data_IF_348262401596
#
_entry.id   IF_348262401596
#
_cell.length_a   1.000
_cell.length_b   1.000
_cell.length_c   1.000
_cell.angle_alpha   90.00
_cell.angle_beta   90.00
_cell.angle_gamma   90.00
#
_symmetry.space_group_name_H-M   'P 1'
#
loop_
_entity.id
_entity.type
_entity.pdbx_description
1 polymer ?
#
# COMPACT_ATOMS: atom_id res chain seq x y z
N UNK A 1 14.31 -6.26 14.56
CA UNK A 1 14.14 -6.11 13.34
C UNK A 1 13.23 -5.04 13.10
N UNK A 2 13.50 -3.97 12.72
CA UNK A 2 12.13 -3.22 12.33
C UNK A 2 10.75 -3.70 11.87
N UNK A 3 9.55 -2.97 12.38
CA UNK A 3 8.59 -3.16 11.44
C UNK A 3 8.18 -2.66 9.84
N UNK A 4 7.92 -4.04 9.35
CA UNK A 4 7.16 -3.42 8.23
C UNK A 4 6.06 -2.88 7.69
N UNK A 5 6.20 -1.86 6.80
CA UNK A 5 4.87 -1.44 6.22
C UNK A 5 4.59 -1.18 4.96
N UNK A 6 3.72 -2.20 4.69
CA UNK A 6 3.72 -2.40 3.21
C UNK A 6 2.50 -1.67 2.75
N UNK A 7 2.85 -0.55 1.41
CA UNK A 7 1.99 -0.09 0.62
C UNK A 7 0.68 -0.89 0.15
N UNK A 8 0.19 -1.02 -0.88
CA UNK A 8 -0.93 -1.51 -1.07
C UNK A 8 -0.98 -1.57 -2.98
N UNK A 9 -1.48 -0.12 -3.48
CA UNK A 9 -1.49 0.47 -4.69
C UNK A 9 0.01 0.43 -5.60
N UNK A 10 0.25 -0.37 -6.31
CA UNK A 10 1.08 0.09 -7.27
C UNK A 10 2.45 -0.70 -6.84
N UNK A 11 2.20 -1.56 -5.34
CA UNK A 11 3.25 -2.92 -4.53
C UNK A 11 2.46 -3.70 -4.79
N UNK A 12 1.60 -4.45 -4.17
CA UNK A 12 0.96 -5.52 -4.17
C UNK A 12 -0.21 -5.71 -4.99
N UNK A 13 -1.36 -4.46 -5.34
CA UNK A 13 -2.22 -4.50 -6.30
C UNK A 13 -1.69 -3.44 -7.41
N UNK A 14 -2.32 -3.70 -8.30
CA UNK A 14 -2.73 -3.02 -9.69
C UNK A 14 -3.75 -2.16 -9.48
N UNK A 15 -3.44 -0.78 -8.83
CA UNK A 15 -4.63 0.18 -8.93
C UNK A 15 -5.04 0.54 -10.58
N UNK A 16 -3.18 1.14 -11.09
CA UNK A 16 -3.19 1.69 -12.44
C UNK A 16 -3.82 0.40 -13.12
N UNK A 17 -3.75 -0.71 -13.75
CA UNK A 17 -4.74 -1.87 -14.51
C UNK A 17 -6.17 -1.57 -14.35
N UNK A 18 -6.53 -1.31 -13.12
CA UNK A 18 -7.96 -1.27 -12.66
C UNK A 18 -8.57 -0.20 -13.32
N UNK A 19 -8.06 1.00 -12.97
CA UNK A 19 -8.82 1.96 -13.14
C UNK A 19 -8.63 2.35 -14.74
N UNK A 20 -7.45 1.89 -15.50
CA UNK A 20 -7.62 1.41 -16.58
C UNK A 20 -8.89 1.13 -17.71
N UNK A 21 -8.92 -0.37 -16.75
CA UNK A 21 -10.23 -1.01 -17.45
C UNK A 21 -11.42 -0.38 -16.98
N UNK A 22 -11.73 -0.03 -15.86
CA UNK A 22 -13.03 0.50 -15.67
C UNK A 22 -13.09 2.69 -16.19
N UNK A 23 -12.15 2.64 -16.64
CA UNK A 23 -12.13 4.43 -17.21
C UNK A 23 -11.77 4.08 -18.70
N UNK A 24 -11.28 3.26 -19.31
CA UNK A 24 -10.85 3.33 -20.60
C UNK A 24 -9.50 3.97 -21.09
N UNK A 25 -9.04 4.62 -20.13
CA UNK A 25 -8.05 6.10 -20.35
C UNK A 25 -6.65 5.58 -19.57
N UNK A 26 -5.63 5.74 -19.69
CA UNK A 26 -4.37 5.84 -18.99
C UNK A 26 -4.76 6.49 -17.52
N UNK A 27 -5.00 5.98 -16.41
CA UNK A 27 -5.09 6.78 -15.30
C UNK A 27 -3.54 7.61 -15.45
N UNK A 28 -2.42 7.52 -15.08
CA UNK A 28 -1.24 8.12 -15.40
C UNK A 28 -1.04 9.43 -16.09
N UNK A 29 -1.39 9.08 -17.47
CA UNK A 29 -1.80 10.56 -18.10
C UNK A 29 -3.20 11.37 -18.23
N UNK A 30 -3.92 10.83 -17.14
CA UNK A 30 -4.90 12.59 -17.41
C UNK A 30 -4.88 13.10 -16.69
N UNK A 31 -4.83 14.69 -17.21
CA UNK A 31 -4.07 15.52 -17.34
C UNK A 31 -5.22 16.72 -16.55
N UNK A 32 -6.75 16.21 -16.54
CA UNK A 32 -8.03 17.13 -16.69
C UNK A 32 -8.62 16.50 -15.84
N UNK A 33 -8.44 15.97 -14.23
CA UNK A 33 -9.56 15.39 -13.87
C UNK A 33 -9.30 13.74 -13.79
N UNK A 34 -9.13 13.09 -12.81
CA UNK A 34 -9.29 11.81 -12.72
C UNK A 34 -10.73 11.50 -12.65
N UNK A 35 -11.08 10.15 -13.29
CA UNK A 35 -12.40 9.93 -14.10
C UNK A 35 -12.63 8.81 -12.36
N UNK A 36 -12.89 9.62 -11.31
CA UNK A 36 -13.47 9.04 -9.88
C UNK A 36 -14.89 8.23 -10.26
N UNK A 37 -15.86 8.85 -10.74
CA UNK A 37 -17.01 8.59 -10.84
C UNK A 37 -17.25 7.09 -11.73
N UNK A 38 -16.53 6.75 -12.82
CA UNK A 38 -16.17 5.41 -13.05
C UNK A 38 -15.45 4.45 -12.36
N UNK A 39 -14.47 5.04 -11.58
CA UNK A 39 -14.28 3.91 -10.51
C UNK A 39 -15.43 3.64 -9.49
N UNK A 40 -16.09 4.29 -9.03
CA UNK A 40 -17.05 4.31 -8.04
C UNK A 40 -17.96 3.70 -8.52
N UNK A 41 -18.63 4.00 -9.91
CA UNK A 41 -19.26 3.32 -10.67
C UNK A 41 -19.20 1.87 -11.16
N UNK A 42 -17.80 1.23 -10.67
CA UNK A 42 -17.39 -0.43 -11.15
C UNK A 42 -17.68 -1.16 -10.08
N UNK A 43 -18.77 -2.16 -10.30
CA UNK A 43 -18.88 -2.31 -9.23
C UNK A 43 -17.73 -3.51 -8.35
N UNK A 44 -17.36 -3.79 -7.36
CA UNK A 44 -16.74 -4.55 -6.75
C UNK A 44 -14.91 -4.13 -7.22
N UNK A 45 -14.97 -2.69 -7.59
CA UNK A 45 -13.41 -2.21 -7.78
C UNK A 45 -12.38 -2.60 -7.23
N UNK A 46 -12.66 -1.66 -5.87
CA UNK A 46 -11.51 -2.46 -5.29
C UNK A 46 -11.18 -3.72 -4.58
N UNK A 47 -11.97 -4.30 -4.32
CA UNK A 47 -12.07 -5.94 -4.10
C UNK A 47 -11.14 -6.65 -5.34
N UNK A 48 -11.87 -6.46 -6.75
CA UNK A 48 -11.28 -7.10 -7.71
C UNK A 48 -10.24 -7.01 -8.27
N UNK A 49 -9.19 -5.56 -7.47
CA UNK A 49 -8.03 -5.40 -8.09
C UNK A 49 -6.75 -6.36 -8.51
N UNK A 50 -5.98 -6.17 -9.74
CA UNK A 50 -5.45 -7.68 -9.87
C UNK A 50 -3.95 -7.40 -9.29
N UNK A 51 -3.47 -8.14 -8.93
CA UNK A 51 -1.95 -8.23 -8.43
C UNK A 51 -1.24 -7.53 -9.12
N UNK A 52 0.09 -7.04 -8.34
CA UNK A 52 0.81 -6.49 -9.41
C UNK A 52 1.42 -7.71 -9.94
N UNK A 53 2.58 -7.41 -10.90
CA UNK A 53 3.02 -8.21 -11.63
C UNK A 53 3.81 -9.38 -10.76
N UNK A 54 5.09 -8.88 -9.84
CA UNK A 54 5.93 -9.74 -9.02
C UNK A 54 5.10 -9.16 -7.39
N UNK A 55 3.71 -9.21 -7.06
CA UNK A 55 3.14 -8.67 -6.01
C UNK A 55 3.49 -9.68 -4.77
N UNK A 56 3.09 -10.88 -5.47
CA UNK A 56 3.19 -12.12 -4.60
C UNK A 56 4.20 -12.39 -4.44
N UNK A 57 5.14 -12.57 -5.18
CA UNK A 57 6.61 -12.54 -4.66
C UNK A 57 7.12 -11.15 -3.86
N UNK A 58 6.75 -10.59 -4.08
CA UNK A 58 7.33 -9.53 -2.28
C UNK A 58 6.74 -10.03 -0.92
N UNK A 59 5.23 -10.07 -1.53
CA UNK A 59 4.50 -10.71 -0.04
C UNK A 59 4.72 -11.95 0.20
N UNK A 60 5.10 -13.10 -0.62
CA UNK A 60 5.71 -14.30 -0.12
C UNK A 60 6.93 -14.15 0.72
N UNK A 61 8.22 -13.26 0.33
CA UNK A 61 8.99 -12.86 1.08
C UNK A 61 8.62 -12.26 2.60
N UNK A 62 7.91 -11.06 2.38
CA UNK A 62 7.74 -10.16 3.63
C UNK A 62 6.58 -11.01 4.90
N UNK A 63 6.12 -11.58 4.49
CA UNK A 63 4.66 -12.05 5.14
C UNK A 63 5.30 -12.85 6.49
N UNK A 64 6.50 -13.48 6.41
CA UNK A 64 7.14 -14.63 7.57
C UNK A 64 7.53 -13.25 8.57
N UNK A 65 7.55 -12.01 8.24
CA UNK A 65 7.84 -10.74 9.86
C UNK A 65 6.63 -10.22 9.95
N UNK A 66 5.50 -10.54 9.68
CA UNK A 66 3.85 -10.18 9.83
C UNK A 66 4.17 -8.55 9.84
N UNK A 67 4.00 -8.64 8.44
CA UNK A 67 3.64 -6.63 8.03
C UNK A 67 2.92 -6.20 7.95
N UNK A 68 2.70 -4.74 8.49
CA UNK A 68 1.19 -3.96 8.19
C UNK A 68 0.94 -3.72 7.16
N UNK A 69 0.14 -3.60 6.23
CA UNK A 69 -0.45 -2.92 5.10
C UNK A 69 -0.60 -1.15 5.85
N UNK A 70 0.09 -0.44 5.21
CA UNK A 70 -0.26 0.90 5.11
C UNK A 70 -0.28 1.62 3.75
N UNK A 71 -2.04 1.33 3.65
CA UNK A 71 -2.74 2.27 1.82
C UNK A 71 -3.39 3.38 2.14
N UNK A 72 -3.04 4.46 1.60
CA UNK A 72 -4.37 5.35 1.62
C UNK A 72 -5.56 4.75 0.81
N UNK A 73 -6.17 5.42 1.19
CA UNK A 73 -8.18 5.41 0.69
C UNK A 73 -8.61 6.13 0.70
N UNK A 74 -9.67 6.54 -0.39
CA UNK A 74 -10.81 7.71 -0.63
C UNK A 74 -11.47 7.73 0.46
N UNK A 75 -11.79 8.59 0.79
CA UNK A 75 -12.64 9.16 1.57
C UNK A 75 -13.62 8.73 1.69
N UNK A 76 -14.88 8.30 2.31
CA UNK A 76 -15.92 7.64 2.52
C UNK A 76 -17.36 8.20 1.75
N UNK A 77 -16.80 9.54 1.94
CA UNK A 77 -17.53 10.72 0.98
C UNK A 77 -17.82 11.03 -0.23
N UNK A 78 -16.49 10.53 -0.56
CA UNK A 78 -15.99 10.19 -2.21
C UNK A 78 -16.63 8.88 -3.24
N UNK A 79 -15.79 7.75 -2.57
CA UNK A 79 -16.10 6.77 -2.27
C UNK A 79 -16.73 5.62 -0.52
N UNK A 80 -18.02 5.22 -0.89
CA UNK A 80 -17.72 4.45 0.24
C UNK A 80 -17.33 3.05 0.29
N UNK A 81 -17.13 2.88 -1.02
CA UNK A 81 -16.83 1.11 -1.22
C UNK A 81 -15.14 0.94 -1.30
N UNK A 82 -14.52 1.87 -1.33
CA UNK A 82 -13.29 2.20 -0.96
C UNK A 82 -12.37 1.11 0.10
N UNK A 83 -12.99 1.98 1.35
CA UNK A 83 -12.05 0.65 2.52
C UNK A 83 -12.64 -0.53 2.44
N UNK A 84 -14.08 -0.62 2.49
CA UNK A 84 -14.53 -2.13 2.76
C UNK A 84 -13.58 -3.34 0.99
N UNK A 85 -13.89 -2.37 0.15
CA UNK A 85 -13.63 -2.74 -0.75
C UNK A 85 -11.53 -3.41 -0.65
N UNK A 86 -11.39 -3.08 -0.40
CA UNK A 86 -9.61 -3.02 0.04
C UNK A 86 -9.41 -3.78 1.16
N UNK A 87 -10.23 -3.89 2.43
CA UNK A 87 -10.33 -4.55 3.05
C UNK A 87 -10.88 -5.93 2.52
N UNK A 88 -11.48 -6.80 2.09
CA UNK A 88 -11.63 -7.22 1.31
C UNK A 88 -10.84 -8.19 0.22
N UNK A 89 -10.10 -7.11 -0.40
CA UNK A 89 -8.79 -7.59 -1.45
C UNK A 89 -7.67 -8.23 -0.10
N UNK A 90 -7.60 -7.33 0.55
CA UNK A 90 -6.40 -7.69 1.67
C UNK A 90 -6.55 -9.44 2.06
N UNK A 91 -8.07 -9.70 2.84
CA UNK A 91 -8.29 -10.82 3.58
C UNK A 91 -8.65 -11.75 2.54
N UNK A 92 -8.88 -11.57 1.00
CA UNK A 92 -8.96 -12.44 0.25
C UNK A 92 -7.61 -12.63 -0.47
N UNK A 93 -6.70 -11.90 -0.62
CA UNK A 93 -5.37 -12.23 -1.27
C UNK A 93 -4.35 -12.29 -0.58
N UNK A 94 -4.16 -11.89 0.61
CA UNK A 94 -3.02 -11.85 1.62
C UNK A 94 -3.14 -12.65 2.63
N UNK A 95 -4.44 -13.31 2.96
CA UNK A 95 -4.99 -13.87 4.14
C UNK A 95 -5.25 -13.11 5.67
N UNK A 96 -4.93 -12.20 5.53
CA UNK A 96 -4.77 -11.28 6.58
C UNK A 96 -6.08 -10.33 6.96
N UNK A 97 -6.58 -11.13 8.29
CA UNK A 97 -7.90 -10.66 8.95
C UNK A 97 -7.21 -10.26 10.20
N UNK A 98 -6.68 -9.99 10.41
CA UNK A 98 -6.10 -9.03 11.86
C UNK A 98 -5.86 -7.62 11.70
N UNK A 99 -7.40 -6.94 12.06
CA UNK A 99 -7.40 -5.26 11.72
C UNK A 99 -6.40 -4.29 12.53
N UNK A 100 -5.89 -5.35 13.80
CA UNK A 100 -4.12 -4.23 13.82
C UNK A 100 -3.02 -3.95 12.55
N UNK A 101 -3.27 -5.19 11.65
CA UNK A 101 -2.20 -4.79 10.94
C UNK A 101 -2.69 -4.23 9.56
N UNK A 102 -3.78 -3.65 9.55
CA UNK A 102 -4.74 -2.74 8.36
C UNK A 102 -4.87 -1.45 8.64
N UNK A 103 -3.93 -0.35 8.06
CA UNK A 103 -4.10 0.75 8.10
C UNK A 103 -4.91 1.28 6.59
N UNK A 104 -5.79 2.03 6.61
CA UNK A 104 -6.27 2.65 5.33
C UNK A 104 -7.06 3.61 5.95
N UNK A 105 -5.70 4.98 5.52
CA UNK A 105 -5.56 6.09 6.05
C UNK A 105 -5.80 7.33 5.09
N UNK A 106 -5.17 8.40 5.45
CA UNK A 106 -5.39 9.60 4.18
C UNK A 106 -3.58 9.38 3.89
N UNK A 107 -3.18 9.75 2.34
CA UNK A 107 -1.66 9.55 2.26
C UNK A 107 -1.04 10.37 3.21
N UNK A 108 -1.37 11.60 3.67
CA UNK A 108 -0.60 12.35 4.23
C UNK A 108 -0.37 11.71 5.96
N UNK A 109 -1.19 11.18 5.89
CA UNK A 109 -1.03 10.50 7.30
C UNK A 109 -0.12 9.11 7.62
N UNK A 110 0.56 8.68 6.40
CA UNK A 110 1.12 7.26 6.57
C UNK A 110 2.75 7.50 6.88
N UNK A 111 2.75 8.91 7.17
CA UNK A 111 4.08 9.49 8.08
C UNK A 111 3.80 9.41 9.48
N UNK A 112 2.66 9.43 10.01
CA UNK A 112 2.75 9.27 11.41
C UNK A 112 2.73 7.81 11.82
N UNK A 113 3.39 7.20 10.75
CA UNK A 113 3.43 5.56 11.63
C UNK A 113 4.89 5.60 11.46
N UNK A 114 5.76 5.68 11.02
CA UNK A 114 7.28 6.27 11.21
C UNK A 114 7.93 5.47 12.38
N UNK A 115 7.59 5.61 13.44
CA UNK A 115 7.49 4.53 14.81
C UNK A 115 6.66 3.51 15.45
N UNK A 116 7.41 2.48 15.76
CA UNK A 116 6.29 2.01 16.97
C UNK A 116 6.64 1.34 18.21
N UNK A 117 6.06 1.60 19.18
CA UNK A 117 6.05 1.55 20.43
C UNK A 117 6.34 0.14 20.73
N UNK A 118 7.07 -0.49 21.54
CA UNK A 118 6.79 -1.87 21.72
C UNK A 118 7.81 -1.66 23.67
N UNK A 119 7.14 -1.81 24.37
CA UNK A 119 8.00 -1.99 25.65
C UNK A 119 8.38 -0.61 26.28
N UNK A 120 7.83 0.04 25.89
CA UNK A 120 8.59 2.06 26.30
C UNK A 120 10.03 2.08 24.89
N UNK A 121 10.15 1.19 23.97
CA UNK A 121 11.11 2.08 23.00
C UNK A 121 10.65 2.22 21.99
N UNK A 122 10.52 3.13 21.47
CA UNK A 122 10.50 3.58 19.59
C UNK A 122 11.39 3.28 18.75
N UNK A 123 11.28 1.98 18.33
CA UNK A 123 12.05 1.33 16.97
C UNK A 123 11.74 2.31 15.84
N UNK A 124 12.63 2.36 14.68
CA UNK A 124 12.08 2.84 12.95
C UNK A 124 11.40 1.58 12.71
N UNK A 125 10.25 2.12 11.73
CA UNK A 125 9.67 0.91 10.58
C UNK A 125 10.03 0.88 9.52
N UNK A 126 9.97 0.40 8.61
CA UNK A 126 10.23 0.74 7.18
C UNK A 126 8.78 0.36 6.67
N UNK A 127 8.84 1.21 5.36
CA UNK A 127 8.04 1.45 4.75
C UNK A 127 8.24 1.18 3.19
N UNK A 128 7.48 0.45 2.61
CA UNK A 128 7.43 -0.35 1.23
C UNK A 128 6.48 0.69 0.29
N UNK A 129 7.02 1.52 -0.49
CA UNK A 129 5.90 2.62 -0.71
C UNK A 129 6.74 2.82 -2.24
N UNK A 130 5.89 2.59 -3.71
CA UNK A 130 6.13 3.62 -4.91
C UNK A 130 6.16 4.93 -5.38
N UNK A 131 5.17 5.19 -4.34
CA UNK A 131 5.11 6.90 -4.61
C UNK A 131 6.40 7.47 -3.59
N UNK A 132 6.98 8.66 -4.32
CA UNK A 132 8.67 9.60 -3.77
C UNK A 132 8.07 10.00 -2.88
N UNK A 133 6.91 10.70 -2.71
CA UNK A 133 6.45 11.79 -2.04
C UNK A 133 6.39 11.01 -0.71
N UNK A 134 5.56 9.76 -0.43
CA UNK A 134 5.83 9.11 1.09
C UNK A 134 6.77 8.87 1.40
N UNK A 135 7.46 8.38 0.58
CA UNK A 135 9.16 8.12 1.00
C UNK A 135 9.77 9.20 1.57
N UNK A 136 9.56 10.10 0.80
CA UNK A 136 10.30 11.50 1.33
C UNK A 136 9.85 11.87 2.64
N UNK A 137 8.46 11.82 2.82
CA UNK A 137 7.81 12.34 4.06
C UNK A 137 8.22 11.17 5.27
N UNK A 138 7.96 9.94 4.69
CA UNK A 138 8.43 8.88 6.34
C UNK A 138 9.75 9.12 6.59
N UNK A 139 10.89 9.66 5.35
CA UNK A 139 12.13 9.25 5.95
C UNK A 139 12.36 11.13 6.52
N UNK A 140 11.90 11.69 6.49
CA UNK A 140 12.08 12.98 7.22
C UNK A 140 11.56 12.97 8.65
N UNK A 141 10.94 12.27 8.95
CA UNK A 141 10.71 11.76 10.02
C UNK A 141 10.98 10.83 10.90
N UNK A 142 12.01 10.17 10.13
CA UNK A 142 13.15 9.09 10.78
C UNK A 142 12.63 7.48 10.74
N UNK A 143 11.76 7.54 9.91
CA UNK A 143 11.78 5.80 9.29
C UNK A 143 12.79 5.56 8.08
N UNK A 144 12.62 4.76 8.10
CA UNK A 144 13.49 3.31 7.08
C UNK A 144 12.56 3.81 5.91
N UNK A 145 12.89 4.18 4.49
CA UNK A 145 11.85 4.27 3.65
C UNK A 145 12.45 3.62 2.27
N UNK A 146 11.65 2.73 1.36
CA UNK A 146 12.07 1.75 0.64
C UNK A 146 11.28 2.20 -0.83
N UNK A 147 11.83 2.80 -1.78
CA UNK A 147 10.77 3.34 -2.77
C UNK A 147 10.76 2.14 -3.85
N UNK A 148 9.63 1.43 -3.64
CA UNK A 148 9.41 0.14 -4.66
C UNK A 148 9.41 0.61 -5.99
N UNK A 149 10.52 -0.44 -6.75
CA UNK A 149 10.01 -0.32 -8.23
C UNK A 149 9.96 -1.27 -8.57
N UNK A 150 10.62 -2.94 -8.01
CA UNK A 150 10.25 -4.25 -8.19
C UNK A 150 10.51 -4.94 -6.70
N UNK A 151 9.79 -5.91 -6.94
CA UNK A 151 9.69 -7.01 -5.79
C UNK A 151 11.44 -7.46 -5.35
N UNK A 152 12.43 -7.50 -6.39
CA UNK A 152 12.94 -7.79 -6.33
C UNK A 152 14.26 -7.46 -5.95
N UNK A 153 14.13 -6.18 -6.04
CA UNK A 153 14.90 -4.65 -5.71
C UNK A 153 14.78 -4.42 -4.15
N UNK A 154 13.60 -4.16 -3.78
CA UNK A 154 12.57 -3.95 -2.38
C UNK A 154 13.69 -5.29 -1.61
N UNK A 155 12.86 -6.59 -2.11
CA UNK A 155 13.83 -7.41 -1.03
C UNK A 155 15.58 -7.52 -0.91
N UNK A 156 15.75 -7.46 -1.90
CA UNK A 156 17.31 -6.60 -2.27
C UNK A 156 17.50 -5.68 -1.10
N UNK A 157 17.10 -4.57 -0.90
CA UNK A 157 17.46 -3.55 0.05
C UNK A 157 16.78 -3.88 1.40
N UNK A 158 15.33 -5.09 1.76
CA UNK A 158 15.11 -5.69 3.10
C UNK A 158 16.16 -6.40 3.59
N UNK A 159 17.34 -7.21 2.68
CA UNK A 159 18.17 -7.94 2.81
C UNK A 159 19.39 -7.14 3.69
N UNK A 160 19.59 -6.19 3.54
CA UNK A 160 20.99 -5.16 3.59
C UNK A 160 20.29 -4.70 4.72
N UNK A 161 19.28 -4.45 5.20
CA UNK A 161 18.87 -3.88 6.55
C UNK A 161 18.85 -5.14 7.60
N UNK A 162 18.50 -6.66 7.45
CA UNK A 162 18.52 -7.46 8.63
C UNK A 162 17.58 -8.38 8.36
N UNK A 163 16.78 -8.20 6.76
CA UNK A 163 15.58 -8.94 6.76
C UNK A 163 15.73 -10.43 6.21
#
# INVERSE_FOLDING_TARGET
MPHIYCDMDGVLSDFVLAAKKATGQNWEGMRHGQDWESIKNTQNFWSNMPWMRDGKKLWGFINKYNPSILSAAVKDNQDPNCKPGKMRWISGNLKLNNSARINLVNRSQKQDYTMIGHSGKREQAVLIDDYPKNITEWTAKGGIGILHTSASSTISQLKKIGF
#
